data_IF_344427221247
#
_entry.id   IF_344427221247
#
_cell.length_a   1.000
_cell.length_b   1.000
_cell.length_c   1.000
_cell.angle_alpha   90.00
_cell.angle_beta   90.00
_cell.angle_gamma   90.00
#
_symmetry.space_group_name_H-M   'P 1'
#
loop_
_entity.id
_entity.type
_entity.pdbx_description
1 polymer ?
#
# COMPACT_ATOMS: atom_id res chain seq x y z
N UNK A 1 -0.49 -6.43 28.01
CA UNK A 1 -0.58 -6.11 27.16
C UNK A 1 -1.09 -7.19 26.51
N UNK A 2 -2.11 -8.20 25.80
CA UNK A 2 -1.96 -9.25 25.54
C UNK A 2 -1.14 -9.57 24.08
N UNK A 3 -0.44 -10.70 23.55
CA UNK A 3 0.23 -10.96 22.60
C UNK A 3 -0.65 -10.97 21.38
N UNK A 4 -1.79 -11.32 21.16
CA UNK A 4 -2.79 -11.68 19.98
C UNK A 4 -3.18 -10.25 19.83
N UNK A 5 -3.45 -9.13 20.75
CA UNK A 5 -4.14 -8.07 20.65
C UNK A 5 -2.94 -6.94 19.92
N UNK A 6 -1.70 -7.63 20.74
CA UNK A 6 -0.04 -6.40 20.33
C UNK A 6 -0.22 -6.55 18.33
N UNK A 7 -0.01 -8.21 17.94
CA UNK A 7 -0.30 -8.64 16.79
C UNK A 7 -0.89 -8.19 15.72
N UNK A 8 -2.27 -7.65 16.06
CA UNK A 8 -3.09 -7.39 15.50
C UNK A 8 -2.95 -5.98 15.16
N UNK A 9 -2.79 -5.09 16.40
CA UNK A 9 -2.12 -3.64 15.85
C UNK A 9 -1.14 -3.55 15.07
N UNK A 10 -0.05 -4.36 15.58
CA UNK A 10 0.86 -3.70 14.30
C UNK A 10 0.61 -4.37 12.76
N UNK A 11 -0.25 -5.45 12.22
CA UNK A 11 -0.74 -6.35 11.37
C UNK A 11 -1.99 -4.68 10.76
N UNK A 12 -2.97 -4.01 11.63
CA UNK A 12 -3.34 -3.31 11.13
C UNK A 12 -2.66 -1.81 11.01
N UNK A 13 -1.54 -1.32 12.14
CA UNK A 13 -0.83 -0.24 11.50
C UNK A 13 0.10 -0.46 10.04
N UNK A 14 0.67 -1.52 9.55
CA UNK A 14 0.96 -2.28 8.88
C UNK A 14 -0.12 -2.13 7.40
N UNK A 15 -1.48 -1.75 7.45
CA UNK A 15 -2.37 -1.82 6.80
C UNK A 15 -2.72 -3.19 6.29
N UNK A 16 -2.15 -4.21 6.41
CA UNK A 16 -2.53 -5.91 5.96
C UNK A 16 -3.56 -6.18 6.12
N UNK A 17 -4.16 -6.97 5.34
CA UNK A 17 -5.42 -7.77 5.30
C UNK A 17 -5.02 -9.25 6.32
N UNK A 18 -5.71 -9.63 6.51
CA UNK A 18 -5.92 -10.98 7.66
C UNK A 18 -5.35 -12.13 6.09
N UNK A 19 -6.27 -12.01 5.49
CA UNK A 19 -5.93 -13.09 4.18
C UNK A 19 -4.61 -13.24 3.41
N UNK A 20 -3.74 -11.72 3.61
CA UNK A 20 -2.66 -11.87 3.06
C UNK A 20 -1.38 -12.55 4.33
N UNK A 21 -1.60 -12.45 5.32
CA UNK A 21 -0.31 -12.82 6.31
C UNK A 21 -1.22 -14.39 6.87
N UNK A 22 -2.64 -15.01 6.40
CA UNK A 22 -2.95 -16.03 6.50
C UNK A 22 -2.35 -17.07 5.00
N UNK A 23 -2.54 -16.57 3.70
CA UNK A 23 -1.77 -16.85 2.53
C UNK A 23 -0.27 -17.10 3.10
N UNK A 24 0.57 -15.93 3.22
CA UNK A 24 2.05 -16.08 4.19
C UNK A 24 2.62 -17.35 4.61
N UNK A 25 0.84 -17.41 5.78
CA UNK A 25 1.64 -18.47 6.57
C UNK A 25 1.10 -19.78 6.37
N UNK A 26 0.78 -20.14 5.35
CA UNK A 26 0.02 -21.04 5.04
C UNK A 26 -1.32 -21.63 5.62
N UNK A 27 -1.97 -20.83 6.32
CA UNK A 27 -3.21 -21.29 6.97
C UNK A 27 -4.26 -20.22 6.84
N UNK A 28 -5.49 -21.19 7.49
CA UNK A 28 -6.79 -19.95 7.43
C UNK A 28 -6.93 -19.00 8.08
N UNK A 29 -7.75 -17.87 7.43
CA UNK A 29 -7.97 -16.22 8.42
C UNK A 29 -8.51 -16.78 9.71
N UNK A 30 -8.74 -17.79 9.85
CA UNK A 30 -9.86 -17.71 11.13
C UNK A 30 -9.19 -18.23 11.88
N UNK A 31 -7.65 -19.05 11.79
CA UNK A 31 -6.82 -19.39 12.40
C UNK A 31 -6.11 -18.14 12.79
N UNK A 32 -5.76 -17.18 12.29
CA UNK A 32 -5.10 -16.04 12.63
C UNK A 32 -5.60 -15.41 13.65
N UNK A 33 -7.52 -15.09 13.30
CA UNK A 33 -8.65 -14.72 14.08
C UNK A 33 -8.76 -14.78 15.08
N UNK A 34 -8.58 -16.09 15.53
CA UNK A 34 -8.28 -16.76 16.74
C UNK A 34 -7.05 -16.24 17.68
N UNK A 35 -5.97 -16.23 17.04
CA UNK A 35 -4.32 -15.96 17.80
C UNK A 35 -5.06 -14.83 18.04
N UNK A 36 -5.07 -13.51 16.98
CA UNK A 36 -5.21 -12.21 17.41
C UNK A 36 -6.29 -11.66 18.28
N UNK A 37 -7.41 -12.68 18.57
CA UNK A 37 -8.49 -12.34 19.70
C UNK A 37 -8.43 -12.87 20.85
N UNK A 38 -6.83 -13.06 20.79
CA UNK A 38 -6.49 -14.33 22.11
C UNK A 38 -8.01 -15.47 22.36
N UNK A 39 -8.60 -15.65 21.79
CA UNK A 39 -9.65 -16.81 21.42
C UNK A 39 -8.93 -18.29 21.62
N UNK A 40 -7.10 -18.02 21.17
CA UNK A 40 -6.20 -18.87 21.08
C UNK A 40 -5.01 -18.50 21.88
N UNK A 41 -4.81 -19.50 22.25
CA UNK A 41 -3.53 -18.85 23.31
C UNK A 41 -2.36 -18.85 22.05
N UNK A 42 -1.38 -17.81 21.86
CA UNK A 42 -0.39 -17.38 21.04
C UNK A 42 1.14 -17.99 21.43
N UNK A 43 1.73 -19.50 20.66
CA UNK A 43 2.63 -19.42 21.52
C UNK A 43 3.81 -18.83 21.34
N UNK A 44 5.33 -18.97 21.76
CA UNK A 44 6.22 -18.29 20.82
C UNK A 44 6.66 -18.36 19.39
N UNK A 45 6.60 -19.69 19.11
CA UNK A 45 6.68 -20.17 18.14
C UNK A 45 5.77 -19.14 16.34
N UNK A 46 4.62 -19.02 16.42
CA UNK A 46 3.53 -18.41 16.42
C UNK A 46 3.65 -16.99 16.17
N UNK A 47 3.88 -16.54 17.56
CA UNK A 47 3.84 -15.04 17.68
C UNK A 47 5.33 -14.68 16.64
N UNK A 48 6.65 -15.27 16.61
CA UNK A 48 7.80 -14.57 15.60
C UNK A 48 7.05 -14.95 14.20
N UNK A 49 6.65 -16.33 14.11
CA UNK A 49 6.14 -16.51 13.07
C UNK A 49 5.39 -15.64 12.17
N UNK A 50 4.44 -14.98 12.84
CA UNK A 50 3.38 -13.88 12.79
C UNK A 50 4.02 -12.11 12.67
N UNK A 51 5.10 -12.34 13.44
CA UNK A 51 5.91 -10.62 13.62
C UNK A 51 6.50 -11.04 11.95
N UNK A 52 7.17 -12.45 11.71
CA UNK A 52 8.40 -11.72 10.67
C UNK A 52 6.79 -11.93 9.10
N UNK A 53 6.13 -12.29 9.11
CA UNK A 53 5.16 -12.54 7.75
C UNK A 53 4.68 -11.32 8.11
N UNK A 54 4.43 -9.96 9.09
CA UNK A 54 3.73 -8.81 8.77
C UNK A 54 5.28 -7.96 8.47
N UNK A 55 6.31 -8.20 8.51
CA UNK A 55 7.66 -7.28 8.78
C UNK A 55 7.97 -7.41 6.97
N UNK A 56 7.76 -8.89 6.66
CA UNK A 56 8.15 -8.99 5.01
C UNK A 56 7.18 -8.68 4.26
N UNK A 57 6.04 -8.55 4.61
CA UNK A 57 4.28 -8.56 3.48
C UNK A 57 4.67 -6.75 3.33
N UNK A 58 4.48 -6.02 4.57
CA UNK A 58 5.28 -4.21 5.05
C UNK A 58 6.47 -3.64 4.16
N UNK A 59 7.00 -4.84 4.10
CA UNK A 59 8.48 -3.98 3.35
C UNK A 59 8.25 -4.60 1.27
N UNK A 60 7.84 -5.64 1.22
CA UNK A 60 7.58 -6.07 0.25
C UNK A 60 6.00 -4.88 -0.74
N UNK A 61 5.54 -4.26 0.03
CA UNK A 61 4.25 -3.17 -0.06
C UNK A 61 5.04 -1.88 -0.20
N UNK A 62 5.75 -1.72 0.42
CA UNK A 62 6.62 -0.13 0.67
C UNK A 62 7.62 -0.76 -0.88
N UNK A 63 8.47 -1.65 -1.06
CA UNK A 63 9.18 -1.43 -2.11
C UNK A 63 8.56 -1.47 -3.69
N UNK A 64 6.97 -2.42 -3.63
CA UNK A 64 6.24 -2.06 -4.81
C UNK A 64 5.78 -0.86 -4.97
N UNK A 65 5.48 -0.10 -3.94
CA UNK A 65 5.43 1.29 -4.37
C UNK A 65 6.46 2.09 -5.03
N UNK A 66 7.76 2.14 -4.41
CA UNK A 66 9.11 2.58 -4.74
C UNK A 66 9.05 2.57 -6.27
N UNK A 67 8.79 0.75 -6.58
CA UNK A 67 9.50 0.89 -8.14
C UNK A 67 7.87 1.43 -8.99
N UNK A 68 6.99 1.75 -8.50
CA UNK A 68 5.91 2.93 -9.19
C UNK A 68 6.45 4.12 -9.18
N UNK A 69 6.68 4.67 -8.40
CA UNK A 69 7.02 6.12 -8.45
C UNK A 69 8.51 6.54 -9.14
N UNK A 70 9.22 5.24 -9.53
CA UNK A 70 10.69 5.40 -9.65
C UNK A 70 11.05 4.58 -11.35
N UNK A 71 9.99 3.66 -11.29
CA UNK A 71 10.15 3.09 -12.76
C UNK A 71 8.85 3.80 -13.24
N UNK A 72 9.58 4.37 -14.57
CA UNK A 72 9.02 4.54 -15.93
C UNK A 72 8.26 5.83 -16.06
N UNK A 73 8.51 7.15 -15.73
CA UNK A 73 7.73 8.06 -16.25
C UNK A 73 8.42 8.20 -17.75
N UNK A 74 7.84 7.72 -19.06
CA UNK A 74 7.91 7.71 -20.17
C UNK A 74 7.02 8.82 -20.40
N UNK A 75 7.28 9.91 -20.22
CA UNK A 75 7.13 11.56 -20.68
C UNK A 75 6.32 11.39 -21.79
N UNK A 76 5.33 11.82 -22.13
CA UNK A 76 5.01 12.01 -23.62
C UNK A 76 6.32 13.27 -23.88
N UNK A 77 6.53 12.82 -24.97
CA UNK A 77 7.06 14.11 -25.70
C UNK A 77 6.42 14.77 -25.79
N UNK A 78 6.09 16.25 -25.37
CA UNK A 78 5.36 17.24 -25.99
C UNK A 78 5.38 17.25 -27.33
N UNK A 79 4.74 16.86 -27.84
CA UNK A 79 4.79 17.34 -29.82
C UNK A 79 5.12 19.20 -29.87
N UNK A 80 6.34 19.24 -30.07
CA UNK A 80 6.55 21.06 -30.30
C UNK A 80 5.46 21.63 -31.11
N UNK A 81 4.08 21.56 -31.12
CA UNK A 81 3.83 22.82 -31.43
C UNK A 81 4.04 24.27 -31.33
N UNK A 82 4.92 24.09 -32.40
CA UNK A 82 5.32 25.77 -32.77
C UNK A 82 4.26 26.51 -33.08
N UNK A 83 4.76 27.76 -31.81
CA UNK A 83 3.63 29.50 -32.75
C UNK A 83 2.61 29.22 -32.44
N UNK A 84 1.83 29.74 -30.91
CA UNK A 84 1.42 30.79 -30.94
C UNK A 84 2.29 31.82 -30.84
N UNK A 85 1.43 33.02 -31.79
CA UNK A 85 1.38 34.24 -31.09
C UNK A 85 -0.05 34.76 -30.82
N UNK A 86 -0.95 35.06 -29.99
CA UNK A 86 -1.78 35.99 -29.62
C UNK A 86 -1.35 37.31 -29.03
N UNK A 87 -1.61 38.44 -28.84
CA UNK A 87 -3.19 39.30 -29.40
C UNK A 87 -3.16 40.69 -29.64
N UNK A 88 -4.56 40.94 -29.75
CA UNK A 88 -4.79 41.97 -29.98
C UNK A 88 -4.88 43.44 -30.80
N UNK A 89 -5.76 44.71 -30.69
CA UNK A 89 -7.21 44.64 -30.32
C UNK A 89 -7.87 45.69 -31.15
N UNK A 90 -9.22 45.55 -30.78
CA UNK A 90 -10.73 46.38 -31.06
C UNK A 90 -10.75 47.69 -32.32
N UNK A 91 -11.68 47.32 -32.99
CA UNK A 91 -12.16 48.54 -33.54
C UNK A 91 -13.36 48.08 -33.90
N UNK A 92 -13.80 50.40 -33.12
CA UNK A 92 -15.45 50.05 -33.11
C UNK A 92 -15.78 50.66 -34.63
N UNK A 93 -17.08 50.09 -35.09
CA UNK A 93 -18.04 51.23 -35.95
C UNK A 93 -19.13 50.38 -36.72
N UNK A 94 -20.43 51.25 -36.28
CA UNK A 94 -21.80 51.71 -36.76
C UNK A 94 -22.06 50.57 -38.22
N UNK A 95 -23.01 49.90 -38.34
CA UNK A 95 -23.94 50.45 -39.31
C UNK A 95 -25.95 50.47 -39.03
#
# INVERSE_FOLDING_TARGET
MEPGRYVRQLRQAARLRLDEVAARLGCSTAYISLLETSERPLTVDWFTRLLTAIDELHTESEQRYQDVVVGKGTEPEPEPDDAQPEPEPAGVSES
#
